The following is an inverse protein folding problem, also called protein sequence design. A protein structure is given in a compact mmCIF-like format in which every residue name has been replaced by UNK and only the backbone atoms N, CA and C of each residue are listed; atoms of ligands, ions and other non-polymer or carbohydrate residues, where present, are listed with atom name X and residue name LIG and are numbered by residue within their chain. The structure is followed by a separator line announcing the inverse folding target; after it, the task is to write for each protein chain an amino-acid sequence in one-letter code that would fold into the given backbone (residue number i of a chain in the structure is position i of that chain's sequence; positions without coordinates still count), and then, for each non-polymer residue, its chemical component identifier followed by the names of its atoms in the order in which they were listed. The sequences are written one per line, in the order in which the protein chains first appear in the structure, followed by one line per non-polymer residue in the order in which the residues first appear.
data_IF_481156642168
#
_entry.id   IF_481156642168
#
_cell.length_a   1.000
_cell.length_b   1.000
_cell.length_c   1.000
_cell.angle_alpha   90.00
_cell.angle_beta   90.00
_cell.angle_gamma   90.00
#
_symmetry.space_group_name_H-M   'P 1'
#
loop_
_entity.id
_entity.type
_entity.pdbx_description
1 polymer ?
#
# COMPACT_ATOMS: atom_id res chain seq x y z
N UNK A 1 -4.10 -10.19 -10.69
CA UNK A 1 -5.36 -9.15 -9.60
C UNK A 1 -4.65 -7.60 -8.87
N UNK A 2 -5.55 -6.34 -8.58
CA UNK A 2 -5.56 -5.31 -7.93
C UNK A 2 -6.18 -4.54 -7.47
N UNK A 3 -5.72 -3.61 -6.66
CA UNK A 3 -6.97 -2.84 -5.57
C UNK A 3 -6.06 -1.50 -5.32
N UNK A 4 -6.96 -0.32 -4.77
CA UNK A 4 -6.56 0.72 -4.17
C UNK A 4 -7.09 0.78 -3.12
N UNK A 5 -6.43 1.21 -1.71
CA UNK A 5 -7.00 1.24 -0.53
C UNK A 5 -7.51 -0.12 0.40
N UNK A 6 -8.54 0.02 0.68
CA UNK A 6 -9.65 -1.45 1.28
C UNK A 6 -9.39 -2.53 0.06
N UNK A 7 -9.76 -1.55 -1.04
CA UNK A 7 -9.43 -2.52 -2.15
C UNK A 7 -8.16 -3.16 -2.65
N UNK A 8 -6.88 -2.98 -2.60
CA UNK A 8 -5.93 -3.82 -1.88
C UNK A 8 -5.47 -4.85 -1.16
N UNK A 9 -5.99 -4.40 0.19
CA UNK A 9 -6.73 -5.25 0.67
C UNK A 9 -7.09 -6.56 0.59
N UNK A 10 -8.66 -6.73 0.38
CA UNK A 10 -9.10 -7.21 -0.08
C UNK A 10 -9.03 -7.99 -1.80
N UNK A 11 -7.99 -7.45 -2.47
CA UNK A 11 -7.88 -8.38 -3.45
C UNK A 11 -6.05 -8.90 -3.03
N UNK A 12 -5.52 -8.84 -2.12
CA UNK A 12 -4.99 -10.09 -0.92
C UNK A 12 -5.63 -11.26 -0.48
N UNK A 13 -6.51 -10.71 0.37
CA UNK A 13 -7.22 -12.05 0.52
C UNK A 13 -8.07 -12.72 -0.50
N UNK A 14 -8.35 -11.63 -1.26
CA UNK A 14 -9.03 -12.79 -2.64
C UNK A 14 -7.99 -13.68 -3.49
N UNK A 15 -6.47 -12.80 -3.71
CA UNK A 15 -6.15 -14.11 -3.86
C UNK A 15 -5.13 -15.57 -3.42
N UNK A 16 -5.60 -15.09 -1.93
CA UNK A 16 -5.24 -15.97 -1.21
C UNK A 16 -6.25 -17.29 -1.11
N UNK A 17 -7.64 -17.01 -1.13
CA UNK A 17 -8.42 -17.57 -0.94
C UNK A 17 -8.74 -18.50 -2.43
N UNK A 18 -8.50 -17.46 -3.54
CA UNK A 18 -9.33 -18.48 -4.88
C UNK A 18 -7.57 -19.16 -5.23
N UNK A 19 -6.31 -19.06 -4.96
CA UNK A 19 -5.14 -19.57 -5.68
C UNK A 19 -5.24 -20.97 -5.13
N UNK A 20 -6.16 -21.62 -4.72
CA UNK A 20 -6.26 -22.78 -4.82
C UNK A 20 -7.48 -23.79 -5.64
N UNK A 21 -8.10 -22.57 -6.21
CA UNK A 21 -8.97 -22.60 -7.93
C UNK A 21 -8.43 -22.03 -9.35
N UNK A 22 -7.65 -20.86 -8.90
CA UNK A 22 -7.14 -20.41 -10.14
C UNK A 22 -5.37 -19.98 -9.79
N UNK A 23 -5.30 -19.95 -11.25
CA UNK A 23 -3.45 -19.09 -11.08
C UNK A 23 -3.53 -18.10 -11.24
N UNK A 24 -2.67 -17.32 -10.16
CA UNK A 24 -2.57 -16.20 -9.62
C UNK A 24 -1.27 -15.65 -10.45
N UNK A 25 -1.20 -14.69 -11.34
CA UNK A 25 -0.16 -14.61 -12.01
C UNK A 25 0.67 -13.45 -11.53
N UNK A 26 -0.24 -12.20 -11.36
CA UNK A 26 0.27 -11.21 -10.63
C UNK A 26 -0.70 -10.21 -9.44
N UNK A 27 -0.05 -9.37 -8.82
CA UNK A 27 -0.89 -8.90 -7.47
C UNK A 27 -0.50 -7.36 -7.76
N UNK A 28 -1.03 -6.76 -7.89
CA UNK A 28 -0.39 -5.08 -8.11
C UNK A 28 -1.73 -4.36 -6.92
N UNK A 29 -1.08 -3.85 -5.74
CA UNK A 29 -1.99 -2.90 -4.69
C UNK A 29 -1.56 -1.52 -4.78
N UNK A 30 -2.40 -0.60 -4.10
CA UNK A 30 -2.37 0.88 -4.32
C UNK A 30 -2.24 1.38 -3.27
N UNK A 31 -2.10 1.81 -2.21
CA UNK A 31 -2.18 2.79 -0.91
C UNK A 31 -2.93 1.49 -0.19
N UNK A 32 -2.61 0.11 0.04
CA UNK A 32 -3.11 -0.94 0.76
C UNK A 32 -2.98 -0.54 2.16
N UNK A 33 -3.62 -1.04 3.30
CA UNK A 33 -3.41 -0.85 4.40
C UNK A 33 -2.97 -2.65 4.96
N UNK A 34 -2.11 -2.84 5.62
CA UNK A 34 -2.24 -3.67 6.84
C UNK A 34 -3.30 -4.79 6.53
N UNK A 35 -2.77 -6.31 6.02
CA UNK A 35 -4.07 -7.34 6.21
C UNK A 35 -4.34 -7.98 7.52
N UNK A 36 -2.47 -8.71 7.81
CA UNK A 36 -2.38 -9.10 8.47
C UNK A 36 -1.13 -9.22 9.92
N UNK A 37 -1.10 -10.28 10.80
CA UNK A 37 0.13 -10.57 11.49
C UNK A 37 1.28 -11.68 10.58
N UNK A 38 2.42 -11.84 11.38
CA UNK A 38 3.39 -12.58 10.75
C UNK A 38 2.89 -13.87 10.84
N UNK A 39 1.78 -14.69 11.34
CA UNK A 39 1.87 -15.86 10.80
C UNK A 39 0.85 -15.87 9.23
N UNK A 40 0.01 -14.09 9.23
CA UNK A 40 -0.53 -14.37 7.84
C UNK A 40 0.71 -13.66 6.28
N UNK A 41 1.66 -12.96 7.12
CA UNK A 41 2.82 -13.33 6.05
C UNK A 41 3.43 -14.20 5.85
N UNK A 42 3.84 -15.17 6.86
CA UNK A 42 4.30 -15.96 6.31
C UNK A 42 3.36 -17.22 5.36
N UNK A 43 2.14 -17.57 5.57
CA UNK A 43 1.33 -18.31 5.03
C UNK A 43 0.83 -17.81 3.74
N UNK A 44 0.93 -16.18 3.52
CA UNK A 44 0.89 -15.61 2.25
C UNK A 44 2.10 -15.98 1.29
N UNK A 45 2.88 -15.38 2.19
CA UNK A 45 4.50 -16.37 1.00
C UNK A 45 4.91 -17.18 0.52
N UNK A 46 4.12 -18.25 1.81
CA UNK A 46 4.60 -19.80 0.88
C UNK A 46 3.50 -20.21 -0.16
N UNK A 47 2.15 -19.60 -0.16
CA UNK A 47 1.31 -19.56 -1.01
C UNK A 47 1.22 -18.46 -2.48
N UNK A 48 1.99 -17.99 -2.19
CA UNK A 48 2.08 -17.08 -3.41
C UNK A 48 3.80 -17.08 -3.54
N UNK A 49 4.66 -17.64 -3.29
CA UNK A 49 5.83 -17.56 -3.65
C UNK A 49 6.27 -17.82 -5.23
N UNK A 50 5.42 -18.03 -6.28
CA UNK A 50 5.41 -17.91 -7.56
C UNK A 50 4.82 -16.93 -8.24
N UNK A 51 4.39 -16.26 -7.59
CA UNK A 51 3.42 -14.48 -7.72
C UNK A 51 4.09 -13.38 -7.71
N UNK A 52 3.79 -12.67 -8.86
CA UNK A 52 4.54 -11.31 -8.95
C UNK A 52 3.70 -10.38 -8.37
N UNK A 53 4.18 -9.88 -7.16
CA UNK A 53 3.50 -9.08 -6.35
C UNK A 53 4.17 -7.70 -5.80
N UNK A 54 3.64 -6.83 -5.97
CA UNK A 54 4.02 -5.28 -5.62
C UNK A 54 3.10 -4.71 -5.02
N UNK A 55 3.79 -4.03 -4.01
CA UNK A 55 2.81 -2.91 -2.92
C UNK A 55 3.33 -1.64 -3.35
N UNK A 56 2.53 -0.94 -4.17
CA UNK A 56 2.73 0.45 -4.84
C UNK A 56 2.44 1.54 -3.64
N UNK A 57 3.25 2.59 -2.99
CA UNK A 57 3.08 3.43 -2.04
C UNK A 57 3.73 4.87 -2.41
N UNK A 58 2.58 5.98 -2.52
CA UNK A 58 2.75 6.89 -2.82
C UNK A 58 3.24 8.03 -1.51
N UNK A 59 4.55 8.13 -2.00
CA UNK A 59 5.01 9.69 -0.83
C UNK A 59 4.77 9.38 0.84
N UNK A 60 3.87 10.39 1.63
CA UNK A 60 3.22 10.11 2.46
C UNK A 60 2.15 9.28 3.06
N UNK A 61 1.44 8.49 1.94
CA UNK A 61 0.02 8.01 2.01
C UNK A 61 0.17 7.64 3.46
N UNK A 62 -1.23 7.49 4.23
CA UNK A 62 -0.84 6.75 5.58
C UNK A 62 -1.92 5.97 5.58
N UNK A 63 -2.24 5.62 4.97
CA UNK A 63 -3.38 4.04 4.72
C UNK A 63 -2.38 2.72 4.81
N UNK A 64 -0.80 3.15 4.10
CA UNK A 64 0.04 1.48 4.37
C UNK A 64 0.27 1.76 5.84
N UNK A 65 0.59 2.48 6.68
CA UNK A 65 0.55 2.51 7.81
C UNK A 65 -0.19 2.07 8.50
N UNK A 66 -1.40 1.91 8.73
CA UNK A 66 -2.74 1.62 9.38
C UNK A 66 -2.79 -0.36 8.84
N UNK A 67 -3.34 -0.88 9.84
CA UNK A 67 -3.22 -0.84 11.43
C UNK A 67 -1.93 -0.23 11.87
N UNK A 68 -1.29 0.27 12.83
CA UNK A 68 0.02 0.28 13.31
C UNK A 68 0.59 -1.34 13.65
N UNK A 69 2.12 -0.87 13.13
CA UNK A 69 2.42 -2.45 13.44
C UNK A 69 2.64 -2.86 14.71
N UNK A 70 2.70 -1.96 15.73
CA UNK A 70 2.44 -2.22 17.18
C UNK A 70 1.37 -2.68 17.69
N UNK A 71 0.29 -2.50 16.76
CA UNK A 71 -1.31 -2.92 17.59
C UNK A 71 -1.61 -4.55 16.69
N UNK A 72 -1.60 -5.34 17.71
CA UNK A 72 -1.51 -6.84 17.30
C UNK A 72 -0.85 -7.22 16.18
N UNK A 73 0.29 -6.69 15.88
CA UNK A 73 1.46 -7.16 15.51
C UNK A 73 1.43 -7.35 13.82
N UNK A 74 0.44 -6.58 13.13
CA UNK A 74 0.40 -6.05 11.69
C UNK A 74 1.26 -5.96 10.93
N UNK A 75 1.40 -6.63 10.03
CA UNK A 75 2.74 -6.42 9.04
C UNK A 75 2.16 -6.17 7.53
N UNK A 76 3.05 -6.42 6.66
CA UNK A 76 3.06 -5.72 5.36
C UNK A 76 3.82 -7.46 4.63
N UNK A 77 2.64 -8.00 3.09
CA UNK A 77 3.22 -8.69 2.83
C UNK A 77 4.18 -8.51 1.36
N UNK A 78 5.36 -9.08 1.29
CA UNK A 78 5.60 -8.64 -0.38
C UNK A 78 6.56 -7.39 -0.10
N UNK A 79 7.69 -6.64 -1.13
CA UNK A 79 8.27 -5.96 -1.29
C UNK A 79 7.45 -3.99 -2.18
N UNK A 80 7.88 -3.62 -1.72
CA UNK A 80 7.45 -1.79 -1.67
C UNK A 80 8.00 -1.37 -3.07
N UNK A 81 6.94 -0.78 -3.66
CA UNK A 81 6.99 0.29 -5.09
C UNK A 81 7.04 1.54 -4.14
N UNK A 82 7.63 2.51 -3.88
CA UNK A 82 7.58 3.51 -2.90
C UNK A 82 7.80 4.75 -3.81
N UNK A 83 7.27 6.09 -4.13
CA UNK A 83 7.63 7.02 -4.76
C UNK A 83 7.99 7.82 -3.95
N UNK A 84 8.64 8.91 -3.69
CA UNK A 84 8.95 9.46 -2.89
C UNK A 84 8.22 11.19 -2.99
N UNK A 85 7.91 11.15 -4.49
CA UNK A 85 7.06 12.33 -4.38
C UNK A 85 5.61 12.19 -5.16
N UNK A 86 4.72 12.84 -4.73
CA UNK A 86 3.61 12.80 -5.85
C UNK A 86 3.51 13.19 -7.19
N UNK A 87 4.54 13.47 -7.99
CA UNK A 87 5.33 13.82 -9.16
C UNK A 87 5.98 12.16 -9.42
N UNK A 88 6.01 11.58 -10.22
CA UNK A 88 5.77 10.48 -10.72
C UNK A 88 7.65 10.17 -11.33
N UNK A 89 8.24 10.27 -9.75
CA UNK A 89 9.89 10.02 -9.87
C UNK A 89 9.97 8.95 -10.07
N UNK A 90 11.44 8.01 -9.93
CA UNK A 90 12.05 6.95 -9.84
C UNK A 90 11.52 6.56 -8.49
N UNK A 91 10.11 5.38 -8.96
CA UNK A 91 10.36 4.90 -7.47
C UNK A 91 11.83 3.70 -6.76
N UNK A 92 11.96 3.65 -5.72
CA UNK A 92 12.51 3.02 -4.90
C UNK A 92 11.92 1.82 -4.37
N UNK A 93 12.87 0.88 -4.38
CA UNK A 93 12.32 -0.54 -4.15
C UNK A 93 12.62 -1.35 -2.93
N UNK A 94 11.64 -1.73 -1.93
CA UNK A 94 12.03 -1.90 -0.83
C UNK A 94 11.91 -3.54 -0.47
N UNK A 95 12.58 -4.22 0.09
CA UNK A 95 12.36 -5.47 0.56
C UNK A 95 11.26 -5.94 1.51
N UNK A 96 10.34 -7.12 1.46
CA UNK A 96 9.53 -7.26 2.50
C UNK A 96 9.96 -7.01 3.57
N UNK A 97 9.12 -6.28 4.66
CA UNK A 97 9.30 -6.18 6.20
C UNK A 97 10.39 -5.04 6.23
N UNK A 98 11.02 -4.16 5.38
CA UNK A 98 11.49 -3.04 5.62
C UNK A 98 11.12 -2.01 5.60
N UNK A 99 11.26 -1.20 7.05
CA UNK A 99 10.74 0.37 6.75
C UNK A 99 11.82 1.08 6.42
N UNK A 100 12.54 1.29 5.65
CA UNK A 100 13.07 1.74 4.49
C UNK A 100 12.55 2.75 3.74
N UNK A 101 11.52 2.82 3.18
CA UNK A 101 10.60 3.06 2.14
C UNK A 101 9.82 4.05 2.67
N UNK A 102 8.22 3.82 2.92
CA UNK A 102 7.29 4.80 3.25
C UNK A 102 7.60 4.33 4.95
N UNK A 103 7.56 3.77 5.50
CA UNK A 103 7.94 3.35 6.77
C UNK A 103 9.34 4.55 7.49
N UNK A 104 9.97 4.87 6.90
CA UNK A 104 10.43 6.23 7.11
C UNK A 104 10.08 7.58 7.65
N UNK A 105 9.18 7.33 7.56
CA UNK A 105 7.51 8.57 8.07
C UNK A 105 7.15 7.93 9.30
N UNK A 106 6.28 8.54 10.26
CA UNK A 106 5.51 7.76 10.98
C UNK A 106 4.08 8.42 10.79
N UNK A 107 3.71 7.25 10.95
CA UNK A 107 1.97 7.08 11.06
C UNK A 107 1.71 8.67 11.28
N UNK A 108 1.96 9.66 12.53
CA UNK A 108 1.39 10.88 12.90
C UNK A 108 1.88 11.86 11.94
N UNK A 109 2.50 11.98 11.33
CA UNK A 109 3.27 12.61 10.07
C UNK A 109 2.28 12.49 8.77
N UNK A 110 2.40 11.38 8.42
CA UNK A 110 1.48 10.51 7.41
C UNK A 110 -0.24 10.97 7.56
N UNK A 111 -0.51 11.31 8.33
CA UNK A 111 -1.96 11.80 8.93
C UNK A 111 -2.23 13.31 8.21
N UNK A 112 -1.07 13.99 8.39
CA UNK A 112 -1.58 15.14 6.97
C UNK A 112 -1.44 15.42 5.95
N UNK A 113 -0.92 14.08 5.37
CA UNK A 113 -1.01 13.97 3.95
C UNK A 113 -1.83 12.70 3.25
N UNK A 114 -3.00 13.04 3.56
CA UNK A 114 -4.19 12.13 3.38
C UNK A 114 -4.49 12.06 1.90
N UNK A 115 -4.00 13.28 0.91
CA UNK A 115 -4.11 13.90 -0.10
C UNK A 115 -3.17 12.86 -1.24
N UNK A 116 -2.00 12.14 -0.38
CA UNK A 116 -1.59 11.42 -1.28
C UNK A 116 -1.86 9.45 -0.96
N UNK A 117 -3.19 9.69 -0.38
CA UNK A 117 -3.81 8.54 -0.62
C UNK A 117 -4.27 8.51 -2.03
N UNK A 118 -4.48 9.18 -2.33
CA UNK A 118 -5.86 9.74 -3.81
C UNK A 118 -5.06 9.91 -4.74
N UNK A 119 -3.61 9.76 -4.77
CA UNK A 119 -2.58 10.19 -5.77
C UNK A 119 -2.03 9.41 -6.32
N UNK A 120 -2.40 8.42 -7.56
CA UNK A 120 -0.89 7.11 -8.09
C UNK A 120 -0.86 6.90 -9.25
N UNK A 121 0.54 7.48 -9.64
CA UNK A 121 0.80 7.00 -10.87
C UNK A 121 0.18 8.36 -11.62
N UNK A 122 -0.03 9.75 -11.75
CA UNK A 122 -0.63 10.43 -12.23
C UNK A 122 -2.52 9.92 -12.05
N UNK A 123 -2.69 9.14 -11.43
CA UNK A 123 -4.60 8.97 -11.46
C UNK A 123 -5.00 9.29 -9.80
N UNK A 124 -6.13 9.74 -9.76
CA UNK A 124 -6.99 9.67 -8.66
C UNK A 124 -7.73 8.97 -8.67
N UNK A 125 -7.38 7.95 -7.99
CA UNK A 125 -9.03 6.61 -8.00
C UNK A 125 -9.63 7.11 -6.44
N UNK A 126 -9.60 8.14 -6.22
CA UNK A 126 -10.82 8.63 -5.41
C UNK A 126 -11.82 9.33 -5.88
N UNK A 127 -11.64 10.06 -6.86
CA UNK A 127 -12.29 10.38 -8.22
C UNK A 127 -13.17 9.59 -8.84
N UNK A 128 -14.33 9.03 -8.19
CA UNK A 128 -15.80 8.48 -8.74
C UNK A 128 -16.65 9.17 -8.17
N UNK A 129 -16.89 10.22 -8.40
CA UNK A 129 -18.12 11.29 -7.81
C UNK A 129 -18.32 12.16 -6.98
N UNK A 130 -17.14 12.38 -6.37
CA UNK A 130 -17.41 13.47 -5.09
C UNK A 130 -16.01 14.47 -6.02
N UNK A 131 -16.58 16.23 -5.88
CA UNK A 131 -15.39 16.96 -5.37
C UNK A 131 -14.99 16.99 -4.50
N UNK A 132 -13.22 16.98 -5.02
CA UNK A 132 -12.29 16.26 -3.91
C UNK A 132 -12.89 17.71 -2.52
N UNK A 133 -12.87 17.15 -1.05
CA UNK A 133 -12.52 17.80 -0.01
C UNK A 133 -10.87 18.68 -0.57
N UNK A 134 -10.83 19.51 -0.51
CA UNK A 134 -9.85 20.28 -1.37
C UNK A 134 -8.17 19.67 -0.35
N UNK A 135 -7.88 19.09 -1.31
CA UNK A 135 -6.61 18.44 -0.33
C UNK A 135 -5.75 19.78 -0.20
N UNK A 136 -5.79 19.63 1.33
CA UNK A 136 -5.09 21.05 1.88
C UNK A 136 -3.77 20.59 2.18
N UNK A 137 -2.85 20.65 0.50
CA UNK A 137 -1.69 20.57 0.35
C UNK A 137 -1.00 21.21 1.93
N UNK A 138 -0.61 21.14 3.02
CA UNK A 138 -0.54 21.35 4.45
C UNK A 138 0.43 22.01 3.90
N UNK A 139 0.45 23.56 4.24
CA UNK A 139 1.71 24.74 4.14
C UNK A 139 2.83 23.86 4.80
N UNK A 140 3.99 23.64 3.89
CA UNK A 140 4.96 22.94 4.73
C UNK A 140 5.50 22.19 3.35
N UNK A 141 6.09 22.79 2.15
CA UNK A 141 7.57 23.54 1.63
C UNK A 141 8.36 22.04 1.43
N UNK A 142 8.51 22.18 -0.15
CA UNK A 142 10.20 22.53 -0.26
C UNK A 142 11.75 22.17 0.23
#
# INVERSE_FOLDING_TARGET
MSGHSLGGAMALLAAFQLSDKYRIKEIYTFGQPRVGNDAWVSAFAARMANVTFFRVVSYMDPVPHLPPSWLMGYRHVGPEVWYDTTTQGSPAFCAAGQDSCSGQYSLFRCLFHTCDHCSYLGLNPCKANDPQPACVQGLGQR
#
